data_IF_334842291487
#
_entry.id   IF_334842291487
#
_cell.length_a   1.000
_cell.length_b   1.000
_cell.length_c   1.000
_cell.angle_alpha   90.00
_cell.angle_beta   90.00
_cell.angle_gamma   90.00
#
_symmetry.space_group_name_H-M   'P 1'
#
loop_
_entity.id
_entity.type
_entity.pdbx_description
1 polymer ?
#
# COMPACT_ATOMS: atom_id res chain seq x y z
N UNK A 1 33.96 -25.15 16.25
CA UNK A 1 33.19 -26.32 16.01
C UNK A 1 33.50 -26.19 14.60
N UNK A 2 33.44 -27.23 13.78
CA UNK A 2 32.63 -27.41 12.18
C UNK A 2 31.53 -27.77 11.89
N UNK A 3 30.68 -27.09 11.53
CA UNK A 3 29.07 -27.18 11.10
C UNK A 3 28.91 -28.34 9.90
N UNK A 4 28.34 -29.40 9.87
CA UNK A 4 27.72 -30.24 9.52
C UNK A 4 26.43 -29.67 9.02
N UNK A 5 26.10 -29.66 7.88
CA UNK A 5 24.39 -29.34 7.32
C UNK A 5 24.13 -30.94 6.84
N UNK A 6 22.71 -31.41 7.57
CA UNK A 6 22.47 -32.43 6.98
C UNK A 6 21.28 -31.37 5.87
N UNK A 7 21.74 -32.47 4.61
CA UNK A 7 20.73 -32.04 3.33
C UNK A 7 19.49 -32.39 3.90
N UNK A 8 18.41 -32.27 3.74
CA UNK A 8 16.48 -31.79 3.82
C UNK A 8 16.46 -32.99 2.88
N UNK A 9 16.15 -34.10 2.78
CA UNK A 9 15.35 -35.04 1.53
C UNK A 9 13.88 -34.62 1.00
N UNK A 10 14.13 -34.11 -0.12
CA UNK A 10 12.40 -33.78 -0.88
C UNK A 10 11.26 -34.81 -0.63
N UNK A 11 10.14 -34.31 -0.77
CA UNK A 11 9.56 -33.50 -1.80
C UNK A 11 8.05 -33.13 -1.66
N UNK A 12 7.62 -31.91 -1.70
CA UNK A 12 6.25 -31.48 -1.88
C UNK A 12 5.93 -29.86 -1.62
N UNK A 13 7.13 -29.57 -1.55
CA UNK A 13 6.90 -27.69 -1.94
C UNK A 13 5.59 -26.98 -2.11
N UNK A 14 4.59 -27.19 -1.29
CA UNK A 14 3.30 -26.60 -1.65
C UNK A 14 3.22 -25.28 -2.68
N UNK A 15 4.51 -24.60 -2.01
CA UNK A 15 4.64 -23.62 -2.95
C UNK A 15 5.90 -23.06 -3.42
N UNK A 16 5.59 -23.34 -5.08
CA UNK A 16 7.17 -22.40 -5.52
C UNK A 16 8.06 -21.11 -4.67
N UNK A 17 9.32 -21.35 -5.07
CA UNK A 17 9.82 -19.75 -4.50
C UNK A 17 9.34 -18.65 -5.11
N UNK A 18 8.76 -17.97 -4.54
CA UNK A 18 7.97 -16.79 -4.98
C UNK A 18 9.28 -15.62 -6.07
N UNK A 19 9.40 -16.17 -7.16
CA UNK A 19 10.27 -15.01 -7.78
C UNK A 19 9.86 -13.61 -7.58
N UNK A 20 9.02 -13.49 -7.36
CA UNK A 20 8.59 -11.69 -7.50
C UNK A 20 7.18 -11.67 -6.91
N UNK A 21 6.05 -10.43 -7.02
CA UNK A 21 4.80 -10.18 -6.86
C UNK A 21 4.43 -10.68 -7.97
N UNK A 22 2.84 -10.76 -8.37
CA UNK A 22 2.53 -10.63 -9.50
C UNK A 22 1.12 -10.52 -9.27
N UNK A 23 0.40 -10.00 -10.23
CA UNK A 23 -0.56 -9.75 -9.98
C UNK A 23 -1.72 -10.43 -11.51
N UNK A 24 -2.16 -12.01 -11.40
CA UNK A 24 -2.89 -12.58 -12.35
C UNK A 24 -4.47 -12.49 -12.26
N UNK A 25 -4.71 -12.89 -13.50
CA UNK A 25 -6.70 -12.84 -13.56
C UNK A 25 -7.06 -13.96 -14.89
N UNK A 26 -8.74 -13.63 -14.95
CA UNK A 26 -9.14 -13.76 -16.15
C UNK A 26 -9.83 -12.51 -16.92
N UNK A 27 -10.18 -12.45 -17.96
CA UNK A 27 -10.11 -11.66 -18.66
C UNK A 27 -11.59 -12.45 -19.46
N UNK A 28 -12.87 -11.84 -18.89
CA UNK A 28 -13.91 -12.67 -19.66
C UNK A 28 -15.44 -11.66 -20.44
N UNK A 29 -16.00 -12.07 -21.50
CA UNK A 29 -17.03 -11.60 -21.90
C UNK A 29 -18.33 -11.32 -20.52
N UNK A 30 -19.06 -10.50 -21.24
CA UNK A 30 -20.33 -9.94 -20.66
C UNK A 30 -20.70 -11.55 -20.18
N UNK A 31 -21.09 -12.46 -20.76
CA UNK A 31 -21.22 -13.67 -20.95
C UNK A 31 -20.57 -14.75 -20.13
N UNK A 32 -19.66 -14.25 -19.51
CA UNK A 32 -18.66 -14.78 -19.00
C UNK A 32 -17.74 -16.23 -19.91
N UNK A 33 -17.71 -15.65 -21.01
CA UNK A 33 -16.85 -16.77 -21.65
C UNK A 33 -15.33 -16.00 -21.66
N UNK A 34 -14.43 -16.93 -21.98
CA UNK A 34 -12.59 -16.54 -21.88
C UNK A 34 -12.61 -15.34 -23.22
N UNK A 35 -11.89 -14.27 -22.86
CA UNK A 35 -11.58 -13.45 -24.42
C UNK A 35 -9.94 -13.45 -24.77
N UNK A 36 -9.48 -14.44 -25.55
CA UNK A 36 -8.01 -14.72 -26.01
C UNK A 36 -7.71 -13.56 -26.80
N UNK A 37 -6.23 -13.34 -26.29
CA UNK A 37 -5.70 -12.68 -27.62
C UNK A 37 -5.84 -11.05 -26.83
N UNK A 38 -6.34 -10.32 -26.50
CA UNK A 38 -6.92 -9.24 -25.61
C UNK A 38 -5.70 -8.71 -25.02
N UNK A 39 -5.24 -7.39 -25.18
CA UNK A 39 -4.47 -6.74 -24.20
C UNK A 39 -4.88 -6.06 -23.16
N UNK A 40 -4.61 -6.35 -21.93
CA UNK A 40 -4.87 -6.15 -20.28
C UNK A 40 -3.55 -5.17 -20.10
N UNK A 41 -4.06 -4.41 -19.93
CA UNK A 41 -2.57 -2.91 -18.76
C UNK A 41 -2.95 -2.95 -17.51
N UNK A 42 -1.93 -2.91 -16.79
CA UNK A 42 -1.89 -2.22 -15.58
C UNK A 42 -1.62 -1.52 -15.01
N UNK A 43 -1.82 -0.53 -14.30
CA UNK A 43 -1.73 1.20 -14.47
C UNK A 43 -1.38 0.84 -12.52
N UNK A 44 -0.08 1.62 -11.74
CA UNK A 44 -0.14 2.01 -10.69
C UNK A 44 0.65 3.09 -10.43
N UNK A 45 0.56 4.11 -8.83
CA UNK A 45 1.65 4.65 -8.11
C UNK A 45 2.33 3.93 -7.36
N UNK A 46 4.17 4.06 -7.74
CA UNK A 46 5.08 3.13 -6.86
C UNK A 46 5.98 3.97 -6.45
N UNK A 47 6.18 4.37 -5.34
CA UNK A 47 7.11 5.24 -4.96
C UNK A 47 6.98 6.78 -5.37
N UNK A 48 6.13 7.21 -5.64
CA UNK A 48 5.47 8.68 -6.35
C UNK A 48 5.82 8.56 -7.40
N UNK A 49 5.72 7.57 -8.80
CA UNK A 49 5.95 7.42 -9.68
C UNK A 49 5.24 6.24 -10.30
N UNK A 50 4.94 7.05 -11.86
CA UNK A 50 3.80 6.21 -12.50
C UNK A 50 4.26 4.86 -12.86
N UNK A 51 3.91 3.56 -12.65
CA UNK A 51 4.10 2.49 -13.15
C UNK A 51 3.00 1.90 -14.26
N UNK A 52 3.57 1.34 -15.70
CA UNK A 52 2.67 0.73 -16.86
C UNK A 52 3.01 -0.43 -16.88
N UNK A 53 2.46 -1.23 -16.66
CA UNK A 53 2.70 -2.60 -17.78
C UNK A 53 1.40 -2.79 -18.43
N UNK A 54 1.63 -3.79 -19.25
CA UNK A 54 0.60 -4.65 -20.48
C UNK A 54 1.41 -6.10 -20.54
N UNK A 55 -0.02 -6.76 -21.07
CA UNK A 55 0.12 -8.37 -21.24
C UNK A 55 -1.27 -8.41 -22.15
N UNK A 56 -0.77 -9.55 -22.81
CA UNK A 56 -1.62 -10.55 -23.93
C UNK A 56 -2.37 -11.68 -22.66
N UNK A 57 -3.72 -11.72 -23.42
CA UNK A 57 -4.68 -12.93 -22.85
C UNK A 57 -4.35 -14.44 -23.51
N UNK A 58 -4.35 -15.33 -22.31
CA UNK A 58 -3.64 -16.73 -23.51
C UNK A 58 -5.15 -17.27 -24.07
N UNK A 59 -5.34 -18.38 -24.60
CA UNK A 59 -6.43 -19.48 -24.96
C UNK A 59 -7.40 -19.50 -24.19
N UNK A 60 -7.27 -19.52 -22.94
CA UNK A 60 -8.22 -19.40 -21.86
C UNK A 60 -8.63 -18.29 -20.93
N UNK A 61 -8.27 -17.04 -21.58
CA UNK A 61 -8.75 -15.61 -21.45
C UNK A 61 -7.55 -14.92 -20.12
N UNK A 62 -6.28 -15.78 -19.85
CA UNK A 62 -5.89 -15.08 -18.57
C UNK A 62 -4.66 -14.82 -19.06
N UNK A 63 -4.72 -13.55 -18.19
CA UNK A 63 -3.44 -12.60 -18.15
C UNK A 63 -2.51 -12.98 -17.09
N UNK A 64 -1.16 -12.39 -17.05
CA UNK A 64 -0.39 -12.26 -15.53
C UNK A 64 0.41 -11.01 -15.66
N UNK A 65 0.73 -10.29 -14.72
CA UNK A 65 2.40 -9.39 -14.54
C UNK A 65 2.83 -10.18 -13.30
N UNK A 66 3.46 -10.33 -13.73
CA UNK A 66 4.80 -10.80 -13.51
C UNK A 66 6.12 -9.65 -12.91
N UNK A 67 7.09 -10.21 -11.71
CA UNK A 67 8.05 -9.69 -11.22
C UNK A 67 8.07 -7.82 -10.46
N UNK A 68 6.33 -7.56 -10.05
CA UNK A 68 6.04 -6.15 -9.48
C UNK A 68 7.19 -6.42 -8.20
N UNK A 69 7.73 -5.10 -7.97
CA UNK A 69 8.58 -5.01 -6.62
C UNK A 69 8.17 -3.85 -6.23
N UNK A 70 6.94 -3.74 -5.13
CA UNK A 70 6.93 -2.31 -4.70
C UNK A 70 6.55 -2.80 -2.76
N UNK A 71 6.89 -1.65 -2.09
CA UNK A 71 6.77 -1.75 -0.49
C UNK A 71 5.26 -1.12 0.00
N UNK A 72 4.89 -1.89 1.16
CA UNK A 72 3.41 -1.63 1.45
C UNK A 72 2.79 -1.81 0.64
N UNK A 73 0.88 -1.70 1.17
CA UNK A 73 -0.21 -1.69 0.23
C UNK A 73 0.21 -0.75 -0.42
N UNK A 74 -0.09 -1.37 -2.06
CA UNK A 74 -0.86 -0.46 -3.44
C UNK A 74 -1.51 -0.88 -3.67
N UNK A 75 -1.98 0.20 -4.57
CA UNK A 75 -3.49 -0.01 -5.45
C UNK A 75 -3.06 0.08 -6.85
N UNK A 76 -3.43 -0.94 -7.61
CA UNK A 76 -3.61 -1.11 -9.03
C UNK A 76 -4.57 -0.94 -10.05
N UNK A 77 -4.92 0.05 -10.86
CA UNK A 77 -5.67 -0.52 -11.90
C UNK A 77 -5.59 -1.19 -12.91
N UNK A 78 -6.53 -2.27 -13.14
CA UNK A 78 -6.42 -3.04 -14.49
C UNK A 78 -7.21 -2.63 -15.43
N UNK A 79 -6.92 -2.63 -16.74
CA UNK A 79 -7.97 -2.38 -17.64
C UNK A 79 -7.73 -3.06 -18.72
N UNK A 80 -8.78 -3.67 -19.64
CA UNK A 80 -8.99 -4.67 -20.94
C UNK A 80 -9.78 -4.26 -21.62
N UNK A 81 -9.64 -4.47 -23.14
CA UNK A 81 -10.60 -4.46 -24.24
C UNK A 81 -11.18 -5.39 -24.90
N UNK A 82 -12.08 -5.54 -25.33
CA UNK A 82 -12.64 -6.46 -26.12
C UNK A 82 -11.34 -6.75 -27.37
N UNK A 83 -11.53 -7.75 -28.35
CA UNK A 83 -10.84 -8.61 -29.53
C UNK A 83 -11.22 -6.94 -30.49
N UNK A 84 -12.39 -6.28 -30.28
CA UNK A 84 -12.85 -5.60 -31.29
C UNK A 84 -12.61 -3.75 -30.58
N UNK A 85 -11.69 -3.49 -29.55
CA UNK A 85 -11.40 -2.38 -29.14
C UNK A 85 -12.35 -1.70 -28.24
N UNK A 86 -13.47 -2.78 -27.70
CA UNK A 86 -14.39 -2.12 -26.87
C UNK A 86 -14.31 -2.38 -24.94
N UNK A 87 -14.36 -1.52 -24.20
CA UNK A 87 -14.98 -1.96 -23.04
C UNK A 87 -15.61 -2.86 -22.28
N UNK A 88 -16.47 -3.68 -23.11
CA UNK A 88 -16.85 -4.64 -22.87
C UNK A 88 -16.60 -5.72 -22.22
N UNK A 89 -15.62 -5.99 -20.97
CA UNK A 89 -15.05 -6.53 -20.61
C UNK A 89 -15.18 -7.46 -18.91
N UNK A 90 -15.14 -8.16 -18.63
CA UNK A 90 -15.19 -8.46 -16.86
C UNK A 90 -13.68 -8.82 -16.65
N UNK A 91 -12.89 -8.27 -15.64
CA UNK A 91 -11.58 -8.34 -15.58
C UNK A 91 -11.96 -9.60 -13.88
N UNK A 92 -11.47 -10.57 -13.87
CA UNK A 92 -11.74 -11.55 -12.59
C UNK A 92 -10.58 -11.90 -12.10
N UNK A 93 -9.22 -10.87 -11.40
CA UNK A 93 -8.18 -11.27 -10.56
C UNK A 93 -8.24 -12.67 -10.00
N UNK A 94 -7.14 -13.24 -10.25
CA UNK A 94 -7.23 -14.31 -9.09
C UNK A 94 -6.80 -14.11 -7.47
N UNK A 95 -7.74 -14.34 -6.80
CA UNK A 95 -7.12 -14.30 -5.59
C UNK A 95 -5.94 -14.68 -4.91
N UNK A 96 -4.72 -14.27 -4.40
CA UNK A 96 -3.62 -14.38 -4.08
C UNK A 96 -4.17 -15.68 -2.64
N UNK A 97 -4.15 -16.60 -2.43
CA UNK A 97 -4.11 -17.52 -1.47
C UNK A 97 -3.99 -16.89 -0.52
N UNK A 98 -4.83 -16.68 0.65
CA UNK A 98 -4.71 -15.73 1.96
C UNK A 98 -3.82 -16.89 2.55
N UNK A 99 -2.97 -16.09 3.06
CA UNK A 99 -1.58 -17.57 3.73
C UNK A 99 -2.71 -18.13 4.69
N UNK A 100 -2.57 -19.54 4.60
CA UNK A 100 -3.61 -20.51 5.45
C UNK A 100 -2.47 -20.30 6.86
N UNK A 101 -3.98 -19.55 7.28
CA UNK A 101 -3.40 -19.18 8.85
C UNK A 101 -3.38 -20.45 9.47
N UNK A 102 -2.23 -20.73 9.72
CA UNK A 102 -1.89 -22.15 10.63
C UNK A 102 -2.32 -21.46 12.10
N UNK A 103 -2.86 -22.18 12.48
CA UNK A 103 -2.53 -21.64 13.98
C UNK A 103 -1.19 -21.89 14.72
N UNK A 104 -0.83 -20.26 14.85
CA UNK A 104 0.61 -20.72 15.90
C UNK A 104 0.81 -22.03 16.27
N UNK A 105 1.69 -22.39 15.78
CA UNK A 105 2.17 -23.84 16.73
C UNK A 105 1.79 -23.56 18.47
N UNK A 106 1.46 -23.95 19.43
CA UNK A 106 1.06 -23.85 20.25
C UNK A 106 2.21 -23.42 21.19
N UNK A 107 2.43 -22.13 21.57
CA UNK A 107 4.04 -21.48 21.51
C UNK A 107 4.38 -22.74 22.83
N UNK A 108 5.75 -22.95 22.28
CA UNK A 108 6.35 -24.06 23.25
C UNK A 108 5.81 -24.41 24.75
N UNK A 109 5.40 -25.43 25.35
CA UNK A 109 5.09 -26.00 26.18
C UNK A 109 5.85 -24.91 27.35
N UNK A 110 5.41 -24.00 27.97
CA UNK A 110 5.98 -22.93 28.73
C UNK A 110 6.77 -22.88 29.49
N UNK A 111 7.84 -23.76 29.86
CA UNK A 111 8.70 -24.19 30.74
C UNK A 111 10.14 -23.75 30.45
N UNK A 112 10.09 -23.74 29.04
CA UNK A 112 11.76 -23.17 28.29
C UNK A 112 11.87 -22.58 27.55
N UNK A 113 11.11 -21.69 27.26
CA UNK A 113 11.39 -20.15 26.57
C UNK A 113 10.22 -19.53 26.77
N UNK A 114 9.23 -19.59 26.93
CA UNK A 114 7.97 -18.70 27.76
C UNK A 114 8.49 -17.90 28.92
N UNK A 115 8.78 -18.57 29.83
CA UNK A 115 9.22 -17.74 31.05
C UNK A 115 10.16 -16.54 31.36
N UNK A 116 10.79 -16.92 30.53
CA UNK A 116 12.13 -15.22 30.32
C UNK A 116 11.34 -14.78 28.94
N UNK A 117 10.62 -14.95 28.21
CA UNK A 117 10.20 -13.93 26.98
C UNK A 117 9.05 -12.98 28.06
N UNK A 118 7.97 -14.01 28.84
CA UNK A 118 7.15 -13.30 29.65
C UNK A 118 7.75 -12.55 31.01
N UNK A 119 8.59 -13.12 31.56
CA UNK A 119 9.38 -12.23 32.63
C UNK A 119 10.15 -10.98 32.08
N UNK A 120 10.50 -10.81 30.98
CA UNK A 120 11.19 -9.87 30.32
C UNK A 120 10.18 -8.60 29.66
N UNK A 121 8.74 -9.25 29.54
CA UNK A 121 7.51 -8.58 28.69
C UNK A 121 6.57 -7.34 29.91
N UNK A 122 6.80 -8.65 30.94
CA UNK A 122 6.27 -8.05 32.30
C UNK A 122 7.21 -7.10 32.95
N UNK A 123 8.57 -7.65 33.14
CA UNK A 123 9.66 -6.43 33.34
C UNK A 123 9.57 -4.64 32.32
N UNK A 124 9.58 -5.23 30.96
CA UNK A 124 9.41 -4.14 30.07
C UNK A 124 8.03 -3.41 30.93
N UNK A 125 7.25 -4.38 30.77
CA UNK A 125 5.99 -3.36 31.44
C UNK A 125 6.34 -2.99 32.26
N UNK A 126 6.46 -3.17 33.47
CA UNK A 126 6.51 -2.44 34.49
C UNK A 126 7.62 -1.48 35.04
N UNK A 127 8.98 -1.28 34.02
CA UNK A 127 9.71 -0.77 33.88
C UNK A 127 9.23 0.61 33.58
N UNK A 128 8.08 0.61 32.08
CA UNK A 128 7.78 1.70 31.71
C UNK A 128 6.49 2.05 32.48
N UNK A 129 5.71 1.61 33.21
CA UNK A 129 5.23 2.27 34.26
C UNK A 129 6.18 2.68 35.36
N UNK A 130 7.29 3.01 35.74
CA UNK A 130 7.69 3.46 36.77
C UNK A 130 8.24 4.70 35.94
N UNK A 131 8.69 4.48 34.83
CA UNK A 131 9.08 5.97 33.83
C UNK A 131 7.91 6.98 33.50
N UNK A 132 7.06 6.47 33.80
CA UNK A 132 5.93 7.32 33.56
C UNK A 132 5.15 8.33 35.09
N UNK A 133 5.06 7.36 36.01
CA UNK A 133 5.54 7.52 37.29
C UNK A 133 6.25 8.74 37.45
N UNK A 134 7.42 8.57 36.94
CA UNK A 134 8.91 9.37 37.82
C UNK A 134 9.02 10.40 36.86
N UNK A 135 7.93 10.84 35.79
CA UNK A 135 8.20 11.75 34.85
C UNK A 135 9.02 11.81 33.61
N UNK A 136 10.07 10.63 34.02
CA UNK A 136 11.31 10.53 33.08
C UNK A 136 10.42 10.68 31.43
N UNK A 137 9.45 10.13 31.42
CA UNK A 137 8.53 9.93 29.48
C UNK A 137 8.30 11.46 29.27
N UNK A 138 8.30 12.75 30.23
CA UNK A 138 7.93 14.26 30.03
C UNK A 138 8.69 15.00 28.33
N UNK A 139 8.94 13.99 27.67
CA UNK A 139 10.01 14.22 25.98
C UNK A 139 9.46 12.90 25.53
N UNK A 140 9.00 12.08 25.67
CA UNK A 140 7.90 11.61 24.49
C UNK A 140 6.48 12.33 24.41
N UNK A 141 6.08 12.44 23.42
CA UNK A 141 4.65 12.64 23.08
C UNK A 141 3.78 11.36 23.21
N UNK A 142 3.46 12.16 24.46
CA UNK A 142 1.98 11.01 25.23
C UNK A 142 1.09 11.22 24.17
N UNK A 143 1.14 10.65 23.33
CA UNK A 143 0.13 10.33 22.28
C UNK A 143 -1.49 10.04 23.43
N UNK A 144 -2.01 11.18 23.26
CA UNK A 144 -3.53 11.19 23.56
C UNK A 144 -4.22 9.74 23.24
N UNK A 145 -4.82 8.94 24.08
CA UNK A 145 -5.62 8.05 23.62
C UNK A 145 -6.76 8.49 22.87
N UNK A 146 -6.28 7.82 21.14
CA UNK A 146 -7.08 8.07 20.62
C UNK A 146 -8.13 7.00 20.23
N UNK A 147 -9.10 7.48 20.79
CA UNK A 147 -10.70 6.60 20.92
C UNK A 147 -10.41 5.95 18.80
N UNK A 148 -10.25 5.05 18.14
CA UNK A 148 -10.27 4.87 16.79
C UNK A 148 -11.56 4.49 16.45
N UNK A 149 -12.01 6.09 16.43
CA UNK A 149 -13.49 5.61 15.84
C UNK A 149 -13.09 5.89 14.31
N UNK A 150 -13.86 4.56 13.82
CA UNK A 150 -13.21 4.00 12.76
C UNK A 150 -13.05 5.06 11.45
N UNK A 151 -11.85 5.05 10.90
CA UNK A 151 -11.45 5.81 9.96
C UNK A 151 -12.33 6.03 8.76
N UNK A 152 -13.27 6.72 8.68
CA UNK A 152 -14.23 6.75 7.96
C UNK A 152 -13.49 6.08 6.32
N UNK A 153 -14.61 5.07 5.98
CA UNK A 153 -13.76 4.56 4.92
C UNK A 153 -13.68 5.70 3.69
N UNK A 154 -12.78 5.98 3.22
CA UNK A 154 -12.78 7.11 1.83
C UNK A 154 -13.15 5.57 0.84
N UNK A 155 -14.33 6.36 0.11
CA UNK A 155 -15.09 5.68 -1.03
C UNK A 155 -14.46 6.79 -2.43
N UNK A 156 -14.12 5.68 -3.34
CA UNK A 156 -13.67 5.94 -4.62
C UNK A 156 -14.37 5.13 -5.91
N UNK A 157 -15.17 5.73 -6.72
CA UNK A 157 -16.06 4.54 -7.52
C UNK A 157 -14.89 4.87 -8.45
N UNK A 158 -13.73 4.95 -9.05
CA UNK A 158 -12.50 4.45 -9.75
C UNK A 158 -11.86 3.35 -8.83
N UNK A 159 -11.80 3.10 -7.57
CA UNK A 159 -11.45 2.08 -6.86
C UNK A 159 -10.11 2.62 -5.91
N UNK A 160 -9.43 3.63 -5.97
CA UNK A 160 -8.64 4.16 -5.23
C UNK A 160 -8.27 5.49 -5.52
N UNK A 161 -8.78 6.41 -4.64
CA UNK A 161 -8.11 7.67 -4.54
C UNK A 161 -7.03 7.94 -4.57
N UNK A 162 -5.98 7.18 -4.82
CA UNK A 162 -4.22 6.94 -5.17
C UNK A 162 -4.19 7.90 -6.76
N UNK A 163 -5.01 7.25 -7.39
CA UNK A 163 -4.91 7.49 -8.73
C UNK A 163 -5.49 9.18 -8.86
N UNK A 164 -6.01 9.83 -8.12
CA UNK A 164 -6.06 10.71 -8.81
C UNK A 164 -5.25 11.95 -8.18
N UNK A 165 -4.50 12.50 -9.13
CA UNK A 165 -3.92 14.01 -9.39
C UNK A 165 -4.40 14.66 -8.13
N UNK A 166 -6.05 15.03 -7.95
CA UNK A 166 -6.19 15.90 -7.17
C UNK A 166 -7.77 15.39 -6.41
N UNK A 167 -7.72 15.72 -5.15
CA UNK A 167 -8.68 15.17 -4.85
C UNK A 167 -9.30 16.19 -3.56
N UNK A 168 -10.88 16.34 -3.97
CA UNK A 168 -11.74 17.93 -3.17
C UNK A 168 -13.23 16.95 -2.52
N UNK A 169 -12.67 16.94 -1.12
CA UNK A 169 -13.73 16.67 -0.19
C UNK A 169 -14.54 17.38 0.07
N UNK A 170 -15.87 16.37 0.61
CA UNK A 170 -17.18 18.20 0.54
C UNK A 170 -16.44 18.79 1.45
N UNK A 171 -16.26 18.78 2.21
CA UNK A 171 -15.77 19.53 3.25
C UNK A 171 -15.14 21.26 2.74
N UNK A 172 -14.83 20.99 1.58
CA UNK A 172 -13.66 22.62 0.53
C UNK A 172 -14.72 22.80 -0.24
N UNK A 173 -15.60 21.98 -0.71
CA UNK A 173 -16.60 22.20 -1.61
C UNK A 173 -18.22 22.38 -1.47
N UNK A 174 -18.96 22.37 -0.02
CA UNK A 174 -19.97 22.29 0.39
C UNK A 174 -20.47 23.92 0.27
N UNK A 175 -19.95 24.81 0.37
CA UNK A 175 -20.20 25.78 0.69
C UNK A 175 -19.75 26.86 -0.76
N UNK A 176 -19.49 26.18 -1.45
CA UNK A 176 -19.61 26.71 -3.23
C UNK A 176 -20.78 26.63 -3.69
N UNK A 177 -21.20 27.50 -4.78
CA UNK A 177 -22.27 27.64 -5.72
C UNK A 177 -22.31 26.49 -6.83
N UNK A 178 -21.38 26.12 -6.84
CA UNK A 178 -21.40 24.57 -7.96
C UNK A 178 -20.40 24.02 -8.10
N UNK A 179 -20.47 22.53 -8.81
CA UNK A 179 -19.24 21.43 -8.85
C UNK A 179 -18.52 22.58 -9.79
N UNK A 180 -18.64 22.59 -10.72
CA UNK A 180 -17.56 23.30 -11.76
C UNK A 180 -16.94 24.52 -10.88
N UNK A 181 -17.15 24.91 -9.75
CA UNK A 181 -17.11 26.40 -9.51
C UNK A 181 -15.75 26.19 -8.54
N UNK A 182 -15.84 24.82 -7.65
CA UNK A 182 -15.32 24.22 -6.71
C UNK A 182 -14.38 23.46 -7.61
N UNK A 183 -14.42 22.82 -8.70
CA UNK A 183 -13.30 22.15 -9.53
C UNK A 183 -12.28 23.72 -10.00
N UNK A 184 -12.65 24.01 -10.72
CA UNK A 184 -11.88 24.98 -11.12
C UNK A 184 -11.05 26.25 -10.12
N UNK A 185 -11.71 26.20 -9.15
CA UNK A 185 -10.90 26.95 -7.66
C UNK A 185 -10.21 25.48 -6.77
N UNK A 186 -10.47 25.08 -6.98
CA UNK A 186 -8.81 23.82 -6.27
C UNK A 186 -7.79 23.38 -8.02
N UNK A 187 -8.35 23.17 -9.32
CA UNK A 187 -7.71 23.78 -10.22
C UNK A 187 -8.09 24.53 -10.96
N UNK A 188 -7.16 25.50 -10.92
CA UNK A 188 -7.25 26.52 -11.63
C UNK A 188 -7.30 26.69 -13.03
N UNK A 189 -6.31 25.00 -13.63
CA UNK A 189 -6.16 25.24 -14.55
C UNK A 189 -7.29 24.23 -15.61
N UNK A 190 -8.15 23.65 -14.86
CA UNK A 190 -9.44 23.15 -15.05
C UNK A 190 -10.55 24.20 -15.58
N UNK A 191 -11.00 24.64 -16.61
CA UNK A 191 -12.19 25.56 -16.59
C UNK A 191 -13.21 25.18 -17.64
N UNK A 192 -14.70 25.64 -17.62
CA UNK A 192 -15.58 25.32 -18.17
C UNK A 192 -15.93 26.10 -19.33
N UNK A 193 -16.26 25.50 -20.71
CA UNK A 193 -16.43 26.20 -21.95
C UNK A 193 -18.18 26.54 -21.61
N UNK A 194 -18.26 27.59 -22.71
CA UNK A 194 -19.83 28.11 -23.21
C UNK A 194 -21.14 27.03 -23.02
N UNK A 195 -20.49 25.37 -23.16
CA UNK A 195 -21.45 24.63 -23.32
C UNK A 195 -21.07 24.00 -21.96
N UNK A 196 -20.66 24.18 -20.82
CA UNK A 196 -20.21 23.56 -19.57
C UNK A 196 -19.11 22.11 -19.79
N UNK A 197 -18.36 22.21 -21.05
CA UNK A 197 -17.58 21.25 -21.08
C UNK A 197 -15.89 21.85 -20.43
N UNK A 198 -15.84 20.52 -19.28
CA UNK A 198 -14.65 20.83 -18.93
C UNK A 198 -13.30 20.56 -19.64
N UNK A 199 -12.34 21.47 -19.69
CA UNK A 199 -10.92 21.68 -20.63
C UNK A 199 -9.94 22.44 -19.98
N UNK A 200 -8.83 21.25 -19.63
CA UNK A 200 -7.61 22.00 -19.53
C UNK A 200 -6.68 22.63 -20.07
N UNK A 201 -6.54 23.96 -19.27
CA UNK A 201 -5.72 25.14 -19.94
C UNK A 201 -4.20 25.34 -19.45
N UNK A 202 -3.77 24.52 -18.83
CA UNK A 202 -2.29 24.60 -17.97
C UNK A 202 -1.36 23.75 -19.45
N UNK A 203 -1.54 23.89 -20.79
CA UNK A 203 -0.27 23.83 -21.72
C UNK A 203 -0.96 23.27 -22.60
N UNK A 204 0.17 22.31 -23.51
CA UNK A 204 -0.22 20.94 -24.45
C UNK A 204 -0.63 19.89 -23.44
N UNK A 205 -2.03 19.43 -22.87
CA UNK A 205 -2.54 18.38 -22.54
C UNK A 205 -2.29 17.40 -23.65
N UNK A 206 -2.13 15.88 -23.56
CA UNK A 206 -1.83 14.99 -24.43
C UNK A 206 -3.28 14.44 -25.33
N UNK A 207 -3.94 14.73 -24.28
CA UNK A 207 -5.60 14.95 -24.73
C UNK A 207 -6.35 16.08 -24.45
N UNK A 208 -7.28 15.91 -25.07
CA UNK A 208 -7.80 17.25 -24.99
C UNK A 208 -9.31 17.18 -24.40
N UNK A 209 -9.81 15.89 -24.17
CA UNK A 209 -11.08 16.45 -23.21
C UNK A 209 -11.42 15.66 -21.85
N UNK A 210 -11.99 15.98 -21.23
CA UNK A 210 -12.41 15.51 -19.97
C UNK A 210 -13.99 14.60 -20.10
N UNK A 211 -13.96 13.65 -19.64
CA UNK A 211 -14.92 12.55 -19.25
C UNK A 211 -15.08 12.75 -17.93
N UNK A 212 -16.87 12.39 -17.62
CA UNK A 212 -17.24 12.46 -15.98
C UNK A 212 -17.61 11.10 -15.90
N UNK A 213 -17.23 11.06 -14.91
CA UNK A 213 -17.57 9.41 -13.88
C UNK A 213 -18.78 9.87 -12.99
N UNK A 214 -20.32 9.80 -12.47
CA UNK A 214 -20.72 9.78 -11.59
C UNK A 214 -20.88 8.33 -10.42
N UNK A 215 -20.71 8.05 -9.42
CA UNK A 215 -20.51 6.93 -9.06
C UNK A 215 -20.57 5.88 -9.67
N UNK A 216 -19.46 5.65 -10.76
CA UNK A 216 -18.56 4.67 -11.55
C UNK A 216 -19.29 4.17 -12.64
N UNK A 217 -20.22 5.11 -12.79
CA UNK A 217 -20.97 5.30 -14.35
C UNK A 217 -20.33 6.26 -15.08
N UNK A 218 -20.00 6.37 -16.20
CA UNK A 218 -19.67 7.19 -17.63
C UNK A 218 -20.87 8.08 -17.37
N UNK A 219 -20.30 9.02 -17.74
CA UNK A 219 -22.08 10.16 -17.63
C UNK A 219 -21.00 11.06 -18.76
N UNK A 220 -22.52 11.98 -19.16
CA UNK A 220 -22.03 13.37 -19.56
C UNK A 220 -21.63 14.53 -19.19
N UNK A 221 -21.03 15.23 -19.57
CA UNK A 221 -20.26 16.29 -18.57
C UNK A 221 -21.22 17.46 -17.90
N UNK A 222 -22.41 17.43 -18.85
CA UNK A 222 -23.15 18.34 -18.10
C UNK A 222 -23.74 17.59 -16.86
N UNK A 223 -23.24 16.90 -16.47
CA UNK A 223 -23.74 16.13 -14.89
C UNK A 223 -23.17 16.96 -13.82
N UNK A 224 -21.73 17.34 -13.91
CA UNK A 224 -21.28 18.23 -13.62
C UNK A 224 -22.21 19.59 -12.46
N UNK A 225 -22.65 19.97 -13.76
CA UNK A 225 -23.77 21.07 -13.23
C UNK A 225 -24.99 20.96 -12.82
N UNK A 226 -25.63 19.70 -12.62
CA UNK A 226 -26.88 19.14 -12.53
C UNK A 226 -26.84 18.60 -11.33
N UNK A 227 -25.59 18.60 -10.50
CA UNK A 227 -25.37 17.71 -9.31
C UNK A 227 -24.47 19.16 -8.08
N UNK A 228 -25.76 18.99 -7.53
CA UNK A 228 -25.27 20.37 -6.26
C UNK A 228 -24.34 19.66 -4.94
N UNK A 229 -23.17 20.56 -4.69
CA UNK A 229 -22.11 20.60 -3.71
C UNK A 229 -22.81 19.82 -2.72
N UNK A 230 -23.74 20.10 -2.16
CA UNK A 230 -24.19 19.09 -1.00
C UNK A 230 -24.68 17.43 -1.35
N UNK A 231 -24.89 17.22 -2.05
CA UNK A 231 -25.33 15.70 -2.45
C UNK A 231 -24.05 15.35 -3.23
N UNK A 232 -22.49 15.44 -3.14
CA UNK A 232 -21.25 15.08 -3.54
C UNK A 232 -20.69 14.81 -2.01
N UNK A 233 -19.90 13.71 -2.19
CA UNK A 233 -19.22 13.44 -0.88
C UNK A 233 -17.75 14.10 -1.23
N UNK A 234 -17.59 13.51 -2.56
CA UNK A 234 -16.13 14.06 -2.81
C UNK A 234 -15.76 13.99 -4.72
N UNK A 235 -14.68 14.76 -5.05
CA UNK A 235 -14.45 14.67 -6.53
C UNK A 235 -12.78 14.62 -6.91
N UNK A 236 -12.91 13.59 -7.29
CA UNK A 236 -11.53 13.39 -7.82
C UNK A 236 -11.04 13.63 -8.99
N UNK A 237 -9.78 14.34 -9.41
CA UNK A 237 -9.85 14.54 -10.88
C UNK A 237 -8.11 13.94 -11.19
N UNK A 238 -8.41 13.02 -12.34
CA UNK A 238 -7.56 12.03 -13.02
C UNK A 238 -7.18 13.02 -14.70
N UNK A 239 -6.51 13.71 -14.55
CA UNK A 239 -5.53 14.43 -15.56
C UNK A 239 -4.07 14.44 -15.92
N UNK A 240 -3.38 13.29 -15.74
CA UNK A 240 -2.24 12.54 -15.46
C UNK A 240 -2.27 10.99 -15.51
N UNK A 241 -1.21 10.59 -15.06
CA UNK A 241 -1.06 8.75 -15.00
C UNK A 241 -1.96 8.16 -15.33
N UNK A 242 -2.77 7.72 -14.75
CA UNK A 242 -4.28 7.11 -14.72
C UNK A 242 -4.77 7.45 -16.29
N UNK A 243 -5.20 8.61 -16.35
CA UNK A 243 -5.84 9.29 -17.39
C UNK A 243 -5.42 8.80 -18.86
N UNK A 244 -3.70 8.96 -18.63
CA UNK A 244 -3.03 9.45 -20.06
C UNK A 244 -2.63 7.59 -20.55
N UNK A 245 -2.72 6.68 -19.65
CA UNK A 245 -2.31 5.28 -20.04
C UNK A 245 -3.20 4.40 -20.33
N UNK A 246 -4.66 5.19 -19.20
CA UNK A 246 -5.54 3.77 -18.97
C UNK A 246 -6.80 4.29 -20.27
N UNK A 247 -7.49 5.78 -20.07
CA UNK A 247 -8.25 6.44 -20.19
C UNK A 247 -8.61 7.04 -21.93
N UNK A 248 -7.19 7.24 -22.38
CA UNK A 248 -7.63 7.91 -23.06
C UNK A 248 -8.28 9.37 -23.15
N UNK A 249 -8.51 10.05 -22.06
CA UNK A 249 -8.99 11.09 -21.70
C UNK A 249 -8.67 11.24 -20.04
N UNK A 250 -9.01 12.61 -19.79
CA UNK A 250 -8.67 13.33 -18.48
C UNK A 250 -10.66 12.74 -17.91
N UNK A 251 -10.42 12.43 -16.53
CA UNK A 251 -11.15 12.08 -15.77
C UNK A 251 -11.56 13.19 -14.63
N UNK A 252 -12.74 13.04 -14.80
CA UNK A 252 -14.08 13.83 -13.22
C UNK A 252 -14.35 12.48 -12.53
N UNK A 253 -14.24 12.64 -11.57
CA UNK A 253 -14.66 11.23 -11.11
C UNK A 253 -15.55 12.11 -9.37
N UNK A 254 -16.71 11.76 -9.87
CA UNK A 254 -17.60 12.42 -8.31
C UNK A 254 -18.31 11.77 -8.00
N UNK A 255 -18.04 11.52 -6.38
CA UNK A 255 -18.72 10.39 -6.02
C UNK A 255 -20.31 11.05 -4.87
N UNK A 256 -21.26 10.67 -4.76
CA UNK A 256 -22.33 10.86 -4.47
C UNK A 256 -22.27 10.61 -2.36
N UNK A 257 -23.30 11.61 -1.85
CA UNK A 257 -23.17 11.12 -0.60
C UNK A 257 -24.21 9.97 -0.24
N UNK A 258 -25.27 9.52 -1.25
CA UNK A 258 -26.16 8.71 -1.28
C UNK A 258 -25.89 7.51 -1.61
N UNK A 259 -24.23 7.43 -2.24
CA UNK A 259 -23.69 6.15 -2.16
C UNK A 259 -24.29 5.06 -2.18
N UNK A 260 -25.29 3.74 -2.74
CA UNK A 260 -25.45 3.11 -2.01
C UNK A 260 -24.51 1.94 -1.57
N UNK A 261 -24.89 1.69 -0.41
CA UNK A 261 -23.46 0.45 0.03
C UNK A 261 -23.82 -0.64 -0.08
N UNK A 262 -25.12 -0.57 -1.02
CA UNK A 262 -25.33 -2.10 -1.01
C UNK A 262 -25.50 -2.68 -2.48
N UNK A 263 -25.43 -1.70 -3.32
CA UNK A 263 -25.05 -1.55 -4.58
C UNK A 263 -23.99 -1.06 -4.79
N UNK A 264 -23.27 -2.25 -5.68
CA UNK A 264 -21.52 -2.67 -5.52
C UNK A 264 -21.36 -1.99 -7.10
N UNK A 265 -21.66 -0.49 -7.45
CA UNK A 265 -20.58 0.00 -8.53
C UNK A 265 -19.49 0.60 -8.47
N UNK A 266 -19.08 -0.14 -7.56
CA UNK A 266 -18.02 -0.11 -7.23
C UNK A 266 -16.69 -1.58 -7.61
N UNK A 267 -17.78 -2.72 -8.50
CA UNK A 267 -16.71 -3.63 -8.44
C UNK A 267 -16.83 -3.60 -9.83
N UNK A 268 -16.65 -2.95 -10.84
CA UNK A 268 -17.15 -2.28 -12.56
C UNK A 268 -16.59 -0.85 -12.63
N UNK A 269 -15.76 -0.09 -12.27
CA UNK A 269 -15.37 1.32 -11.67
C UNK A 269 -15.20 2.06 -13.19
N UNK A 270 -15.40 1.12 -14.43
CA UNK A 270 -15.64 1.64 -15.65
C UNK A 270 -15.40 0.35 -16.75
N UNK A 271 -16.75 0.52 -17.93
CA UNK A 271 -16.33 -1.05 -18.33
C UNK A 271 -15.50 -1.32 -18.84
N UNK A 272 -15.03 -2.90 -18.46
CA UNK A 272 -13.21 -2.59 -18.77
C UNK A 272 -12.37 -2.46 -17.68
N UNK A 273 -12.84 -2.00 -16.50
CA UNK A 273 -11.47 -2.05 -15.46
C UNK A 273 -11.46 -2.24 -14.30
N UNK A 274 -10.83 -3.03 -13.36
CA UNK A 274 -10.71 -3.28 -12.03
C UNK A 274 -9.52 -2.75 -11.46
N UNK A 275 -9.66 -2.13 -10.47
CA UNK A 275 -9.14 -1.84 -9.11
C UNK A 275 -8.72 -2.81 -8.17
N UNK A 276 -7.26 -3.07 -7.81
CA UNK A 276 -7.12 -4.07 -6.88
C UNK A 276 -6.52 -3.64 -5.96
N UNK A 277 -6.21 -4.46 -4.78
CA UNK A 277 -4.98 -3.61 -3.96
C UNK A 277 -4.26 -4.91 -3.30
N UNK A 278 -2.87 -4.37 -3.25
CA UNK A 278 -2.12 -5.61 -3.41
C UNK A 278 -1.05 -5.34 -1.92
N UNK A 279 -0.72 -6.18 -1.28
CA UNK A 279 0.45 -5.57 0.02
C UNK A 279 1.50 -6.56 -0.61
N UNK A 280 2.78 -5.32 -0.96
CA UNK A 280 4.00 -5.04 -1.31
C UNK A 280 4.85 -5.90 -0.19
N UNK A 281 5.62 -5.46 -0.56
CA UNK A 281 7.12 -5.95 0.19
C UNK A 281 6.60 -5.44 1.69
N UNK A 282 7.34 -5.76 3.27
CA UNK A 282 7.78 -4.95 3.90
C UNK A 282 8.84 -3.73 4.04
N UNK A 283 8.37 -2.45 4.07
CA UNK A 283 9.18 -1.46 4.34
C UNK A 283 9.59 -1.12 5.91
N UNK A 284 11.04 -1.60 5.73
CA UNK A 284 11.66 -1.87 7.03
C UNK A 284 11.82 -0.17 7.44
N UNK A 285 11.22 -0.10 9.14
CA UNK A 285 11.17 0.74 10.26
C UNK A 285 12.75 0.90 10.56
N UNK A 286 13.08 2.53 10.37
CA UNK A 286 14.35 3.06 11.06
C UNK A 286 14.07 3.24 12.41
N UNK A 287 14.73 2.35 13.41
CA UNK A 287 14.03 2.62 15.10
C UNK A 287 15.15 3.73 15.19
N UNK A 288 14.34 4.93 15.77
CA UNK A 288 15.04 5.69 16.78
C UNK A 288 16.33 5.60 17.62
N UNK A 289 17.45 6.02 16.88
CA UNK A 289 18.49 6.59 17.71
C UNK A 289 18.88 7.51 18.89
N UNK A 290 18.98 7.99 19.93
CA UNK A 290 19.18 9.30 20.51
C UNK A 290 20.24 9.49 20.48
N UNK A 291 20.85 10.72 20.65
CA UNK A 291 22.00 11.28 20.46
C UNK A 291 22.21 11.34 21.90
N UNK A 292 23.71 10.74 22.29
CA UNK A 292 24.29 10.36 23.20
C UNK A 292 25.19 11.87 23.18
N UNK A 293 25.14 12.74 23.76
CA UNK A 293 25.78 13.84 24.48
C UNK A 293 26.49 13.60 25.63
N UNK A 294 27.49 14.17 26.10
CA UNK A 294 27.86 14.30 27.31
C UNK A 294 26.99 14.94 28.48
N UNK A 295 26.11 15.32 28.33
CA UNK A 295 25.03 16.77 29.38
C UNK A 295 23.71 15.41 29.42
N UNK A 296 23.32 14.77 28.30
CA UNK A 296 22.35 14.07 28.86
C UNK A 296 22.65 12.62 29.77
N UNK A 297 22.66 12.94 30.84
CA UNK A 297 22.81 11.59 31.70
C UNK A 297 21.54 10.94 32.26
N UNK A 298 20.43 10.82 31.51
CA UNK A 298 19.10 10.25 31.23
C UNK A 298 19.84 8.90 30.96
N UNK A 299 18.95 7.87 31.72
CA UNK A 299 19.12 6.64 31.66
C UNK A 299 18.59 6.14 30.48
N UNK A 300 18.69 5.53 29.59
CA UNK A 300 18.33 4.89 28.22
C UNK A 300 17.65 3.33 28.46
N UNK A 301 16.48 3.47 28.62
CA UNK A 301 15.41 2.02 29.05
C UNK A 301 14.59 1.41 27.69
N UNK A 302 15.59 1.73 26.81
CA UNK A 302 14.83 1.25 25.87
C UNK A 302 14.90 -0.32 25.84
N UNK A 303 14.03 -1.17 25.52
CA UNK A 303 14.51 -2.43 25.06
C UNK A 303 15.36 -3.07 23.65
N UNK A 304 14.96 -2.42 22.65
CA UNK A 304 15.40 -2.35 21.21
C UNK A 304 17.05 -1.02 21.33
N UNK A 305 18.55 -1.81 21.11
CA UNK A 305 19.18 -0.35 21.71
C UNK A 305 19.55 -0.16 20.08
N UNK A 306 19.59 -1.31 19.50
CA UNK A 306 19.91 -0.83 17.63
C UNK A 306 19.16 -2.05 17.03
N UNK A 307 18.74 -1.41 15.99
CA UNK A 307 18.29 -2.20 14.52
C UNK A 307 18.52 -1.25 13.39
N UNK A 308 19.07 -2.26 12.51
CA UNK A 308 19.66 -1.97 11.07
C UNK A 308 19.64 -3.29 10.62
N UNK A 309 18.69 -3.22 9.42
CA UNK A 309 17.88 -4.15 8.37
C UNK A 309 18.80 -4.52 7.17
N UNK A 310 19.92 -3.40 6.78
CA UNK A 310 20.34 -3.37 5.57
C UNK A 310 22.21 -2.70 5.93
N UNK A 311 22.26 -3.95 6.40
CA UNK A 311 23.97 -4.43 6.45
C UNK A 311 24.28 -5.27 4.86
N UNK A 312 24.82 -4.72 4.22
CA UNK A 312 25.56 -5.21 3.60
C UNK A 312 27.27 -5.28 3.66
N UNK A 313 27.12 -6.75 3.72
CA UNK A 313 28.93 -6.97 3.87
C UNK A 313 30.24 -6.65 2.79
N UNK A 314 31.02 -6.38 3.01
CA UNK A 314 32.03 -5.74 2.29
C UNK A 314 32.23 -6.93 1.13
N UNK A 315 33.25 -7.08 0.18
CA UNK A 315 34.13 -7.96 -0.53
C UNK A 315 34.69 -9.46 -0.51
N UNK A 316 34.71 -9.01 1.22
CA UNK A 316 35.52 -10.32 1.75
C UNK A 316 34.48 -10.91 2.86
N UNK A 317 33.36 -10.05 2.39
CA UNK A 317 31.93 -11.10 3.52
C UNK A 317 31.85 -10.04 4.91
N UNK A 318 33.08 -9.07 5.24
CA UNK A 318 33.07 -8.76 6.71
C UNK A 318 31.58 -7.66 6.92
N UNK A 319 31.13 -7.22 7.78
CA UNK A 319 30.48 -6.25 7.79
C UNK A 319 30.98 -5.48 9.97
N UNK A 320 30.58 -4.56 9.59
CA UNK A 320 30.98 -3.61 11.04
C UNK A 320 29.97 -2.50 11.74
N UNK A 321 29.70 -2.94 12.54
CA UNK A 321 28.17 -2.51 13.03
C UNK A 321 28.60 -1.23 14.14
N UNK A 322 28.47 -0.24 14.61
CA UNK A 322 28.85 0.66 15.78
C UNK A 322 27.19 0.93 15.75
N UNK A 323 27.45 0.52 17.72
CA UNK A 323 25.41 1.25 18.51
C UNK A 323 26.41 2.07 19.19
N UNK A 324 25.85 2.85 20.21
CA UNK A 324 25.85 3.00 21.47
C UNK A 324 24.95 2.13 22.75
N UNK A 325 25.86 1.84 23.72
CA UNK A 325 25.33 0.98 24.69
C UNK A 325 24.18 2.09 25.90
N UNK A 326 23.86 1.92 26.22
CA UNK A 326 22.31 2.54 26.92
C UNK A 326 23.03 3.12 28.20
N UNK A 327 24.09 2.94 28.86
CA UNK A 327 24.45 3.23 29.90
C UNK A 327 24.33 2.54 31.04
N UNK A 328 23.23 1.49 31.11
CA UNK A 328 22.76 0.67 32.38
C UNK A 328 23.71 -0.85 31.86
N UNK A 329 23.81 -0.82 33.22
CA UNK A 329 24.51 -2.30 33.26
C UNK A 329 23.69 -3.37 33.45
N UNK A 330 24.36 -4.55 32.70
CA UNK A 330 23.50 -5.77 32.31
C UNK A 330 24.06 -6.75 30.96
N UNK A 331 23.18 -7.52 30.76
CA UNK A 331 22.77 -8.50 29.64
C UNK A 331 22.62 -8.03 28.13
N UNK A 332 22.90 -8.13 27.33
CA UNK A 332 22.64 -7.28 26.09
C UNK A 332 22.95 -8.78 25.30
N UNK A 333 21.72 -9.02 24.23
CA UNK A 333 21.60 -10.07 23.38
C UNK A 333 21.49 -9.51 22.11
N UNK A 334 22.68 -9.77 21.17
CA UNK A 334 22.48 -9.17 19.74
C UNK A 334 22.07 -9.82 19.51
N UNK A 335 20.98 -10.01 17.58
CA UNK A 335 20.14 -10.76 17.00
C UNK A 335 20.91 -10.70 15.85
N UNK A 336 21.58 -11.45 15.14
CA UNK A 336 22.00 -10.97 13.39
C UNK A 336 21.46 -11.93 12.68
N UNK A 337 20.47 -11.47 11.38
CA UNK A 337 19.61 -12.56 10.77
C UNK A 337 19.75 -11.48 9.20
N UNK A 338 20.16 -12.51 8.28
CA UNK A 338 20.64 -12.79 6.74
C UNK A 338 20.03 -13.42 6.28
N UNK A 339 20.03 -12.92 4.73
CA UNK A 339 19.68 -13.66 3.27
C UNK A 339 20.82 -13.30 2.27
N UNK A 340 21.84 -14.54 2.24
CA UNK A 340 22.50 -14.49 0.95
C UNK A 340 21.59 -14.06 -0.36
N UNK A 341 22.60 -13.69 -1.21
CA UNK A 341 22.21 -13.83 -2.94
C UNK A 341 21.58 -14.82 -3.57
N UNK A 342 21.84 -15.63 -2.54
CA UNK A 342 21.34 -17.47 -3.70
C UNK A 342 20.25 -17.52 -2.70
N UNK A 343 19.85 -16.75 -1.65
CA UNK A 343 18.71 -17.62 -1.26
C UNK A 343 19.19 -17.96 0.61
N UNK A 344 20.06 -18.30 0.62
CA UNK A 344 20.57 -18.73 1.87
C UNK A 344 20.07 -17.56 2.62
N UNK A 345 19.02 -18.34 4.24
CA UNK A 345 19.31 -18.06 5.48
C UNK A 345 20.48 -17.85 6.72
N UNK A 346 20.82 -16.97 7.16
CA UNK A 346 22.06 -17.18 8.18
C UNK A 346 21.01 -16.44 9.33
N UNK A 347 21.32 -16.88 10.57
CA UNK A 347 21.45 -16.40 12.31
C UNK A 347 22.69 -16.94 12.96
N UNK A 348 23.26 -15.33 14.00
CA UNK A 348 23.61 -15.81 14.99
C UNK A 348 23.05 -15.04 16.01
N UNK A 349 23.30 -15.26 17.12
CA UNK A 349 22.98 -14.48 18.61
C UNK A 349 24.52 -14.45 19.74
N UNK A 350 24.58 -13.19 19.87
CA UNK A 350 25.97 -13.23 20.48
C UNK A 350 25.33 -12.31 21.35
N UNK A 351 25.74 -12.66 22.57
CA UNK A 351 25.36 -12.66 24.05
C UNK A 351 26.77 -11.28 24.97
N UNK A 352 26.66 -10.38 25.69
CA UNK A 352 27.76 -9.95 26.07
C UNK A 352 26.92 -8.60 27.15
N UNK A 353 27.95 -8.57 27.72
CA UNK A 353 27.79 -8.02 29.61
C UNK A 353 28.82 -6.79 29.51
N UNK A 354 27.71 -5.80 29.92
CA UNK A 354 28.02 -4.24 30.40
C UNK A 354 28.49 -3.97 31.89
N UNK A 355 29.28 -4.26 32.43
CA UNK A 355 29.97 -4.28 34.55
C UNK A 355 29.99 -2.97 34.66
#
# INVERSE_FOLDING_TARGET
RRFVWKKQTADSTMFLPEQGLHISGTLLTNKQEPISGSKVSAFAVIGGAPFFADTLTNAGGRFNFDRLEFYGERSFAIQAKDVKNRYKTIIRPDSLPLPLIQPLPPLMPADTVATPLLAEADASKKRFTEMEQNNVLRRGVQLKQVDIKAKKKVYSSVGDRMFADEVIDNEKIKDEHSLATAITKANPFIRFDKNNEPHYTGGRPLYKHFETVVDGALMDNGMIQQLGPDEVESIEILHTGLSLGVFDSQIIVINTKLHDPYHNYSKDVVAGMKAIKLQGYYQSREFYIPKYDAENKKADLRDVVYWNPDIIPDENGEASVEFPNMGSKGTYRVVMEGIGAKGQTGRTVFIYTVE
#
